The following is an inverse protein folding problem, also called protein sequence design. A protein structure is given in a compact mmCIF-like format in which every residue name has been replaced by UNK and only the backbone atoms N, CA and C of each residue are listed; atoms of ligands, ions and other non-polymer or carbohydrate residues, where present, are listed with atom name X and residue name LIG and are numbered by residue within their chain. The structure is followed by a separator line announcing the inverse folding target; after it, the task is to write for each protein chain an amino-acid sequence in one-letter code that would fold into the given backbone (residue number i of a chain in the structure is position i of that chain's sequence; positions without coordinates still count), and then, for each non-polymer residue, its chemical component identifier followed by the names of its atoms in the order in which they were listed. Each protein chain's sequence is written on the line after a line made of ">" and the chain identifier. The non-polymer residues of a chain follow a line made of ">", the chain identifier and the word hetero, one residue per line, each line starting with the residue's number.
data_IF_330813053550
#
_entry.id   IF_330813053550
#
_cell.length_a   1.000
_cell.length_b   1.000
_cell.length_c   1.000
_cell.angle_alpha   90.00
_cell.angle_beta   90.00
_cell.angle_gamma   90.00
#
_symmetry.space_group_name_H-M   'P 1'
#
loop_
_entity.id
_entity.type
_entity.pdbx_description
1 polymer ?
#
# COMPACT_ATOMS: atom_id res chain seq x y z
N UNK A 1 11.81 -3.80 -28.65
CA UNK A 1 11.47 -3.83 -27.38
C UNK A 1 10.23 -3.89 -27.47
N UNK A 2 9.40 -4.99 -26.35
CA UNK A 2 8.11 -5.15 -26.71
C UNK A 2 7.63 -3.72 -25.80
N UNK A 3 6.78 -3.51 -26.09
CA UNK A 3 5.79 -2.16 -25.69
C UNK A 3 5.33 -2.66 -24.54
N UNK A 4 6.18 -1.69 -23.58
CA UNK A 4 5.97 -2.16 -21.87
C UNK A 4 4.99 -1.20 -21.21
N UNK A 5 3.88 -1.39 -21.28
CA UNK A 5 2.83 -0.69 -21.13
C UNK A 5 2.68 -0.83 -18.84
N UNK A 6 2.48 0.04 -18.26
CA UNK A 6 2.52 0.03 -17.10
C UNK A 6 1.11 -0.46 -16.88
N UNK A 7 0.75 -0.88 -15.70
CA UNK A 7 -0.61 -1.12 -15.67
C UNK A 7 -1.38 0.03 -15.34
N UNK A 8 -0.68 1.08 -14.82
CA UNK A 8 -0.84 2.63 -14.35
C UNK A 8 -0.58 3.11 -16.00
N UNK A 9 -2.00 3.67 -16.59
CA UNK A 9 -1.30 4.35 -17.78
C UNK A 9 -1.20 6.22 -17.40
N UNK A 10 0.50 6.65 -17.14
CA UNK A 10 1.13 7.71 -17.06
C UNK A 10 0.41 8.54 -17.62
N UNK A 11 0.29 8.93 -19.35
CA UNK A 11 -0.34 9.38 -19.89
C UNK A 11 -1.76 9.72 -19.91
N UNK A 12 -2.42 9.30 -19.29
CA UNK A 12 -4.03 9.52 -19.21
C UNK A 12 -4.21 10.27 -17.64
N UNK A 13 -5.30 10.72 -17.56
CA UNK A 13 -5.85 10.86 -16.44
C UNK A 13 -5.90 10.32 -15.23
N UNK A 14 -6.38 11.08 -14.13
CA UNK A 14 -6.89 9.99 -12.66
C UNK A 14 -7.59 9.23 -13.24
N UNK A 15 -9.00 9.92 -13.63
CA UNK A 15 -10.35 9.72 -14.13
C UNK A 15 -10.45 8.60 -14.89
N UNK A 16 -9.32 8.81 -16.00
CA UNK A 16 -9.36 7.76 -17.55
C UNK A 16 -8.56 6.71 -16.65
N UNK A 17 -7.89 6.14 -15.87
CA UNK A 17 -6.69 5.00 -15.34
C UNK A 17 -7.77 4.82 -14.47
N UNK A 18 -8.81 5.04 -13.52
CA UNK A 18 -10.10 4.91 -12.91
C UNK A 18 -10.87 3.76 -13.41
N UNK A 19 -11.21 4.39 -14.45
CA UNK A 19 -12.60 4.49 -15.56
C UNK A 19 -12.09 3.06 -16.19
N UNK A 20 -10.95 3.14 -17.06
CA UNK A 20 -10.51 2.08 -18.34
C UNK A 20 -9.46 1.00 -17.44
N UNK A 21 -8.80 1.37 -16.49
CA UNK A 21 -7.69 0.58 -15.85
C UNK A 21 -7.86 -0.48 -15.41
N UNK A 22 -7.00 -1.43 -15.13
CA UNK A 22 -5.80 -1.89 -15.75
C UNK A 22 -5.33 -1.96 -16.77
N UNK A 23 -4.04 -1.53 -17.28
CA UNK A 23 -3.56 -1.73 -18.43
C UNK A 23 -2.63 -3.02 -18.86
N UNK A 24 -1.89 -3.18 -20.09
CA UNK A 24 -1.07 -4.30 -19.97
C UNK A 24 -1.15 -5.46 -19.52
N UNK A 25 0.06 -6.06 -19.20
CA UNK A 25 -0.10 -7.23 -18.01
C UNK A 25 -1.34 -7.60 -17.05
N UNK A 26 -1.39 -6.65 -16.69
CA UNK A 26 -2.66 -6.25 -15.56
C UNK A 26 -4.34 -6.87 -15.96
N UNK A 27 -4.29 -5.76 -17.12
CA UNK A 27 -5.67 -6.10 -18.08
C UNK A 27 -5.64 -7.41 -18.49
N UNK A 28 -4.95 -8.33 -19.16
CA UNK A 28 -4.40 -9.54 -19.59
C UNK A 28 -4.56 -11.06 -18.31
N UNK A 29 -4.37 -10.76 -17.31
CA UNK A 29 -4.18 -11.28 -16.05
C UNK A 29 -6.04 -11.45 -15.36
N UNK A 30 -6.68 -10.16 -15.83
CA UNK A 30 -8.11 -10.12 -15.78
C UNK A 30 -9.03 -10.67 -17.06
N UNK A 31 -8.63 -10.84 -17.96
CA UNK A 31 -9.43 -11.63 -18.68
C UNK A 31 -8.82 -12.89 -18.56
N UNK A 32 -7.99 -13.50 -18.28
CA UNK A 32 -7.52 -15.30 -17.67
C UNK A 32 -8.82 -15.69 -17.21
N UNK A 33 -9.35 -17.20 -17.73
CA UNK A 33 -10.49 -17.61 -17.09
C UNK A 33 -9.35 -17.84 -15.73
N UNK A 34 -9.96 -18.47 -14.50
CA UNK A 34 -9.30 -19.22 -13.24
C UNK A 34 -9.68 -20.63 -14.24
N UNK A 35 -8.16 -21.26 -14.49
CA UNK A 35 -8.46 -22.98 -15.16
C UNK A 35 -9.09 -23.29 -13.76
N UNK A 36 -10.17 -23.76 -13.75
CA UNK A 36 -10.66 -25.09 -12.76
C UNK A 36 -10.02 -25.95 -13.43
N UNK A 37 -9.06 -26.63 -12.76
CA UNK A 37 -8.51 -28.28 -12.94
C UNK A 37 -10.10 -28.56 -12.31
N UNK A 38 -10.50 -29.45 -12.97
CA UNK A 38 -11.52 -30.17 -13.14
C UNK A 38 -10.85 -31.48 -12.67
N UNK A 39 -10.32 -31.91 -11.49
CA UNK A 39 -10.96 -33.09 -10.75
C UNK A 39 -12.02 -34.10 -11.32
N UNK A 40 -11.58 -35.08 -11.98
CA UNK A 40 -12.52 -36.01 -12.20
C UNK A 40 -14.26 -36.21 -11.69
N UNK A 41 -14.90 -36.02 -12.58
CA UNK A 41 -16.10 -36.68 -12.03
C UNK A 41 -16.57 -37.77 -13.07
N UNK A 42 -16.33 -38.83 -12.54
CA UNK A 42 -16.81 -39.90 -12.85
C UNK A 42 -18.48 -40.00 -12.80
N UNK A 43 -19.31 -40.55 -14.15
CA UNK A 43 -20.73 -40.28 -13.34
C UNK A 43 -21.41 -41.77 -13.34
N UNK A 44 -21.51 -41.85 -11.94
CA UNK A 44 -22.69 -43.12 -11.35
C UNK A 44 -23.66 -42.74 -11.46
N UNK A 45 -24.82 -43.17 -11.71
CA UNK A 45 -26.25 -43.98 -11.57
C UNK A 45 -26.55 -44.68 -11.16
N UNK A 46 -27.23 -44.55 -9.68
CA UNK A 46 -27.79 -45.60 -9.53
C UNK A 46 -28.84 -45.59 -8.12
N UNK A 47 -29.85 -46.16 -7.94
CA UNK A 47 -31.21 -45.67 -7.63
C UNK A 47 -31.37 -46.00 -6.08
N UNK A 48 -32.44 -45.99 -5.50
CA UNK A 48 -32.39 -45.40 -3.64
C UNK A 48 -32.82 -47.18 -2.95
N UNK A 49 -32.50 -47.35 -1.74
CA UNK A 49 -32.90 -48.08 -1.00
C UNK A 49 -32.23 -48.12 0.34
N UNK A 50 -33.07 -47.97 1.08
CA UNK A 50 -33.24 -48.23 2.69
C UNK A 50 -32.24 -48.02 3.68
N UNK A 51 -32.88 -47.61 4.73
CA UNK A 51 -32.74 -47.28 6.21
C UNK A 51 -31.92 -48.74 6.63
N UNK A 52 -30.75 -48.60 7.60
CA UNK A 52 -30.64 -48.96 9.22
C UNK A 52 -29.82 -48.28 10.06
N UNK A 53 -30.44 -48.22 10.95
CA UNK A 53 -29.81 -47.25 12.13
C UNK A 53 -28.36 -47.85 12.95
N UNK A 54 -27.58 -46.82 13.35
CA UNK A 54 -27.11 -47.04 14.38
C UNK A 54 -25.18 -46.74 14.82
N UNK A 55 -25.00 -45.34 15.48
CA UNK A 55 -24.19 -45.19 16.18
C UNK A 55 -22.71 -45.88 16.53
N UNK A 56 -21.82 -44.49 15.96
CA UNK A 56 -20.65 -44.38 17.10
C UNK A 56 -20.53 -42.20 16.58
N UNK A 57 -20.21 -42.01 17.85
CA UNK A 57 -19.89 -40.58 17.55
C UNK A 57 -17.96 -40.93 16.89
N UNK A 58 -17.29 -40.30 16.39
CA UNK A 58 -16.18 -39.86 16.07
C UNK A 58 -16.04 -38.48 15.69
N UNK A 59 -15.05 -37.82 16.57
CA UNK A 59 -14.59 -36.80 16.33
C UNK A 59 -13.89 -36.33 15.22
N UNK A 60 -14.31 -34.95 14.51
CA UNK A 60 -13.34 -35.20 13.27
C UNK A 60 -11.69 -34.68 13.87
N UNK A 61 -11.12 -35.26 13.00
CA UNK A 61 -9.18 -35.37 13.03
C UNK A 61 -9.06 -33.85 12.16
N UNK A 62 -8.30 -33.14 12.60
CA UNK A 62 -7.60 -31.77 12.00
C UNK A 62 -7.06 -32.14 10.94
N UNK A 63 -7.14 -32.00 9.38
CA UNK A 63 -6.76 -32.03 8.66
C UNK A 63 -5.70 -31.09 8.53
N UNK A 64 -4.75 -31.40 8.62
CA UNK A 64 -3.36 -30.63 8.48
C UNK A 64 -3.38 -30.37 7.34
N UNK A 65 -3.27 -28.84 6.76
CA UNK A 65 -3.41 -28.85 4.94
C UNK A 65 -1.83 -28.51 4.84
N UNK A 66 -1.22 -29.47 3.85
CA UNK A 66 -0.11 -29.88 3.48
C UNK A 66 0.32 -28.69 2.72
N UNK A 67 0.82 -27.73 3.02
CA UNK A 67 1.54 -26.42 2.29
C UNK A 67 3.03 -26.77 0.82
N UNK A 68 2.52 -26.65 0.21
CA UNK A 68 4.09 -26.93 -0.75
C UNK A 68 5.12 -26.27 -0.20
N UNK A 69 6.29 -27.07 -0.29
CA UNK A 69 7.70 -26.87 0.17
C UNK A 69 8.59 -25.61 -0.46
N UNK A 70 8.87 -24.66 0.77
CA UNK A 70 9.89 -23.91 0.32
C UNK A 70 9.56 -22.34 1.27
N UNK A 71 8.61 -22.25 1.82
CA UNK A 71 8.74 -21.51 3.22
C UNK A 71 8.17 -21.77 4.68
N UNK A 72 8.16 -20.72 5.38
CA UNK A 72 8.14 -21.65 6.74
C UNK A 72 6.63 -21.43 6.88
N UNK A 73 5.69 -22.15 7.23
CA UNK A 73 4.75 -22.95 7.05
C UNK A 73 3.90 -21.79 8.59
N UNK A 74 3.67 -20.23 7.93
CA UNK A 74 2.96 -19.62 8.87
C UNK A 74 3.51 -18.15 8.53
N UNK A 75 3.58 -17.73 7.59
CA UNK A 75 3.78 -16.33 6.99
C UNK A 75 2.36 -15.23 7.04
N UNK A 76 2.13 -14.07 8.16
CA UNK A 76 0.86 -14.00 8.31
C UNK A 76 1.65 -11.85 8.04
N UNK A 77 0.41 -11.14 7.68
CA UNK A 77 0.52 -9.82 7.75
C UNK A 77 -0.81 -9.25 8.76
N UNK A 78 -0.34 -8.66 9.84
CA UNK A 78 -1.31 -8.16 10.74
C UNK A 78 -2.34 -9.70 11.40
N UNK A 79 -1.62 -10.39 11.50
CA UNK A 79 -2.56 -11.21 12.04
C UNK A 79 -3.20 -12.55 10.84
N UNK A 80 -3.06 -11.86 9.40
CA UNK A 80 -3.79 -12.64 8.25
C UNK A 80 -3.01 -13.58 8.04
N UNK A 81 -3.07 -14.43 7.36
CA UNK A 81 -2.16 -15.46 6.62
C UNK A 81 -1.81 -14.93 5.06
N UNK A 82 -0.76 -15.07 5.48
CA UNK A 82 -0.18 -14.53 3.48
C UNK A 82 0.70 -15.95 3.17
N UNK A 83 0.61 -16.23 1.52
CA UNK A 83 1.79 -16.98 1.21
C UNK A 83 3.32 -16.40 0.91
N UNK A 84 3.45 -14.77 0.60
CA UNK A 84 4.53 -14.19 1.10
C UNK A 84 4.09 -12.50 1.04
N UNK A 85 4.86 -12.27 2.47
CA UNK A 85 4.38 -10.69 3.01
C UNK A 85 5.13 -9.74 1.74
N UNK A 86 4.68 -9.92 0.44
CA UNK A 86 5.40 -9.22 -0.51
C UNK A 86 3.82 -8.37 -0.61
N UNK A 87 3.60 -6.94 -1.46
CA UNK A 87 2.40 -6.76 -2.34
C UNK A 87 2.81 -4.85 -2.89
N UNK A 88 1.55 -4.54 -3.23
CA UNK A 88 1.22 -3.00 -3.73
C UNK A 88 0.88 -2.26 -2.73
N UNK A 89 1.62 -1.36 -2.16
CA UNK A 89 1.18 -0.11 -1.54
C UNK A 89 -0.12 1.03 -1.76
N UNK A 90 -0.49 1.62 -1.05
CA UNK A 90 -1.45 2.25 -1.96
C UNK A 90 -1.22 3.38 -2.54
N UNK A 91 -1.86 3.53 -3.52
CA UNK A 91 -1.47 4.64 -4.78
C UNK A 91 -1.73 3.88 -6.37
N UNK A 92 -1.02 2.99 -6.79
CA UNK A 92 -1.40 2.95 -8.07
C UNK A 92 -2.49 1.59 -8.04
N UNK A 93 -3.45 0.86 -7.24
CA UNK A 93 -4.22 0.43 -7.50
C UNK A 93 -5.20 0.67 -6.92
N UNK A 94 -6.55 1.78 -7.81
CA UNK A 94 -7.42 2.47 -7.88
C UNK A 94 -9.03 1.77 -7.28
N UNK A 95 -9.22 0.89 -8.07
CA UNK A 95 -10.29 -0.28 -7.53
C UNK A 95 -10.23 -1.40 -7.64
N UNK A 96 -11.71 -1.90 -7.30
CA UNK A 96 -11.35 -3.74 -7.18
C UNK A 96 -10.50 -4.59 -8.52
N UNK A 97 -10.45 -3.65 -9.93
CA UNK A 97 -10.49 -4.26 -10.82
C UNK A 97 -8.68 -4.53 -10.88
N UNK A 98 -7.85 -3.51 -10.63
CA UNK A 98 -6.19 -3.39 -10.31
C UNK A 98 -5.90 -3.95 -8.99
N UNK A 99 -6.63 -4.38 -7.83
CA UNK A 99 -6.62 -5.29 -6.87
C UNK A 99 -6.63 -6.80 -6.95
N UNK A 100 -7.46 -6.88 -7.89
CA UNK A 100 -8.01 -8.13 -8.53
C UNK A 100 -7.08 -8.87 -9.87
N UNK A 101 -6.38 -7.90 -10.55
CA UNK A 101 -5.22 -8.16 -11.66
C UNK A 101 -3.57 -7.74 -10.35
N UNK A 102 -3.73 -7.38 -9.10
CA UNK A 102 -2.36 -7.63 -9.00
C UNK A 102 -2.74 -8.96 -8.11
N UNK A 103 -3.59 -9.61 -7.50
CA UNK A 103 -3.84 -10.93 -7.20
C UNK A 103 -3.93 -11.85 -7.81
N UNK A 104 -3.85 -11.83 -9.11
CA UNK A 104 -3.39 -12.56 -10.52
C UNK A 104 -2.46 -12.46 -10.71
N UNK A 105 -1.69 -11.85 -10.74
CA UNK A 105 -0.36 -11.17 -11.25
C UNK A 105 0.73 -12.03 -9.74
N UNK A 106 0.10 -12.34 -9.14
CA UNK A 106 0.54 -13.41 -7.92
C UNK A 106 1.15 -11.99 -6.70
N UNK A 107 1.09 -11.04 -6.48
CA UNK A 107 1.00 -10.42 -5.48
C UNK A 107 0.34 -11.23 -4.47
N UNK A 108 0.53 -10.94 -3.02
CA UNK A 108 -0.06 -11.54 -1.90
C UNK A 108 -0.71 -10.50 -0.88
N UNK A 109 -0.58 -9.38 -1.07
CA UNK A 109 -0.60 -8.34 -0.61
C UNK A 109 -1.35 -6.81 -1.36
N UNK A 110 -2.13 -6.35 -1.92
CA UNK A 110 -3.07 -5.69 -2.88
C UNK A 110 -3.48 -4.32 -1.74
N UNK A 111 -2.96 -3.13 -1.79
CA UNK A 111 -3.65 -2.01 -0.52
C UNK A 111 -4.65 -1.14 -1.90
N UNK A 112 -5.44 -1.48 -1.19
CA UNK A 112 -6.60 -0.51 -2.32
C UNK A 112 -6.72 0.65 -2.02
N UNK A 113 -6.54 1.72 -3.09
CA UNK A 113 -6.64 3.03 -3.14
C UNK A 113 -6.76 3.98 -1.62
N UNK A 114 -6.16 5.01 -1.19
CA UNK A 114 -6.64 5.72 -0.02
C UNK A 114 -8.26 6.26 -0.23
N UNK A 115 -8.75 6.14 0.50
CA UNK A 115 -10.42 6.37 0.45
C UNK A 115 -10.41 7.20 1.66
N UNK A 116 -11.57 8.20 1.26
CA UNK A 116 -12.01 9.43 2.32
C UNK A 116 -13.16 9.30 2.82
N UNK A 117 -13.91 10.11 3.97
CA UNK A 117 -15.17 9.94 4.23
C UNK A 117 -16.33 10.45 3.07
N UNK A 118 -15.48 11.49 2.22
CA UNK A 118 -16.65 11.97 0.83
C UNK A 118 -15.62 11.88 -0.50
N UNK A 119 -16.38 11.94 -1.48
CA UNK A 119 -15.63 12.45 -2.33
C UNK A 119 -14.71 13.25 -2.44
N UNK A 120 -13.34 13.09 -3.07
CA UNK A 120 -12.41 14.62 -3.31
C UNK A 120 -11.89 14.11 -4.52
N UNK A 121 -10.94 15.31 -4.99
CA UNK A 121 -11.16 15.33 -6.53
C UNK A 121 -9.74 15.38 -6.54
N UNK A 122 -8.79 15.08 -8.07
CA UNK A 122 -7.65 14.99 -8.17
C UNK A 122 -7.10 16.01 -8.68
N UNK A 123 -6.09 16.28 -8.42
CA UNK A 123 -5.12 17.49 -8.54
C UNK A 123 -5.04 17.70 -10.22
N UNK A 124 -4.87 18.57 -11.36
CA UNK A 124 -4.43 18.28 -12.17
C UNK A 124 -3.61 18.05 -12.86
N UNK A 125 -3.89 17.10 -14.13
CA UNK A 125 -3.16 16.26 -14.51
C UNK A 125 -2.01 17.31 -15.38
N UNK A 126 -0.57 16.80 -15.89
CA UNK A 126 -0.40 15.23 -15.18
C UNK A 126 0.09 15.81 -13.74
N UNK A 127 0.05 14.06 -13.68
CA UNK A 127 0.07 13.65 -12.06
C UNK A 127 1.47 13.01 -12.12
N UNK A 128 1.82 12.16 -13.18
CA UNK A 128 2.97 11.35 -12.71
C UNK A 128 4.12 12.26 -14.31
N UNK A 129 5.32 12.47 -13.14
CA UNK A 129 6.43 12.96 -14.08
C UNK A 129 8.22 11.86 -14.22
N UNK A 130 8.55 11.34 -14.82
CA UNK A 130 9.96 11.02 -14.45
C UNK A 130 10.38 12.25 -13.60
N UNK A 131 11.08 11.23 -12.75
CA UNK A 131 12.07 12.72 -11.90
C UNK A 131 13.52 12.24 -12.04
N UNK A 132 14.50 12.78 -12.07
CA UNK A 132 16.12 13.21 -12.08
C UNK A 132 16.31 13.48 -11.21
N UNK A 133 17.14 12.76 -10.38
CA UNK A 133 18.13 13.46 -9.23
C UNK A 133 19.34 13.21 -9.74
N UNK A 134 19.79 14.37 -8.94
CA UNK A 134 21.73 14.26 -9.43
C UNK A 134 22.52 13.51 -9.15
N UNK A 135 22.34 13.08 -7.73
CA UNK A 135 23.51 11.95 -7.64
C UNK A 135 23.51 10.98 -8.54
N UNK A 136 25.00 10.18 -8.61
CA UNK A 136 25.16 9.01 -10.01
C UNK A 136 24.26 7.41 -9.71
N UNK A 137 23.25 7.68 -8.46
CA UNK A 137 22.55 6.09 -8.20
C UNK A 137 21.24 6.54 -8.10
N UNK A 138 21.10 7.85 -8.44
CA UNK A 138 19.33 8.69 -8.73
C UNK A 138 18.96 8.94 -7.29
N UNK A 139 19.49 8.65 -6.20
CA UNK A 139 18.82 8.70 -5.02
C UNK A 139 18.53 10.16 -4.46
N UNK A 140 17.75 10.71 -4.02
CA UNK A 140 17.37 11.88 -3.21
C UNK A 140 17.46 11.17 -1.38
N UNK A 141 18.19 12.40 -1.15
CA UNK A 141 18.86 12.67 0.20
C UNK A 141 17.41 13.51 0.81
N UNK A 142 16.71 12.67 2.28
CA UNK A 142 16.12 13.43 2.76
C UNK A 142 16.95 15.10 3.20
N UNK A 143 16.61 16.26 3.30
CA UNK A 143 16.99 17.32 3.87
C UNK A 143 18.32 17.61 3.25
N UNK A 144 18.71 17.13 1.74
CA UNK A 144 19.71 17.88 0.91
C UNK A 144 18.81 18.86 0.29
N UNK A 145 19.70 20.31 -0.08
CA UNK A 145 19.90 21.41 -0.52
C UNK A 145 18.81 20.95 -1.91
N UNK A 146 19.17 20.22 -2.71
CA UNK A 146 18.43 19.66 -4.73
C UNK A 146 17.24 19.61 -4.22
N UNK A 147 16.08 19.43 -2.99
CA UNK A 147 14.86 19.18 -2.42
C UNK A 147 14.27 20.57 -2.69
N UNK A 148 15.07 21.44 -2.54
CA UNK A 148 14.24 22.95 -2.76
C UNK A 148 15.06 23.84 -3.69
N UNK A 149 16.00 23.40 -4.15
CA UNK A 149 16.74 23.92 -5.49
C UNK A 149 15.85 24.06 -6.55
N UNK A 150 15.50 22.26 -7.18
CA UNK A 150 14.47 21.66 -7.97
C UNK A 150 15.03 20.71 -8.36
N UNK A 151 14.61 19.31 -8.55
CA UNK A 151 14.92 18.40 -9.12
C UNK A 151 14.28 18.24 -10.65
N UNK A 152 14.66 18.02 -11.42
CA UNK A 152 14.70 17.61 -12.82
C UNK A 152 13.24 16.61 -12.75
N UNK A 153 11.83 17.52 -13.84
CA UNK A 153 11.11 16.14 -13.95
C UNK A 153 10.58 16.14 -15.56
N UNK A 154 10.36 15.38 -16.00
CA UNK A 154 9.75 15.56 -17.67
C UNK A 154 9.44 14.15 -17.79
N UNK A 155 9.20 13.76 -18.83
CA UNK A 155 8.36 12.43 -19.82
C UNK A 155 9.38 11.58 -20.47
N UNK A 156 10.68 11.59 -19.60
CA UNK A 156 11.16 10.75 -20.05
C UNK A 156 11.42 9.37 -19.01
N UNK A 157 10.97 8.05 -18.97
CA UNK A 157 10.99 7.29 -17.94
C UNK A 157 12.30 6.51 -17.94
N UNK A 158 13.17 6.69 -17.93
CA UNK A 158 14.33 6.02 -17.67
C UNK A 158 14.64 4.84 -16.49
N UNK A 159 15.50 4.12 -16.72
CA UNK A 159 15.84 3.15 -15.71
C UNK A 159 16.96 3.70 -15.06
N UNK A 160 17.41 3.71 -13.41
CA UNK A 160 16.34 3.77 -12.22
C UNK A 160 15.21 4.39 -12.13
N UNK A 161 14.01 3.97 -12.60
CA UNK A 161 12.66 4.54 -12.54
C UNK A 161 12.29 5.54 -10.85
N UNK A 162 12.38 7.00 -11.20
CA UNK A 162 11.55 7.40 -10.03
C UNK A 162 10.76 8.70 -11.03
N UNK A 163 9.61 8.33 -9.82
CA UNK A 163 8.47 9.46 -10.64
C UNK A 163 7.93 10.36 -9.56
N UNK A 164 6.97 11.67 -10.01
CA UNK A 164 6.24 12.30 -9.23
C UNK A 164 5.11 11.42 -8.64
N UNK A 165 4.46 11.73 -7.81
CA UNK A 165 3.15 11.36 -7.50
C UNK A 165 2.22 12.24 -6.51
N UNK A 166 1.44 13.27 -7.69
CA UNK A 166 0.78 14.00 -7.48
C UNK A 166 -0.65 14.57 -7.80
N UNK A 167 -1.20 13.47 -7.05
CA UNK A 167 -3.18 13.03 -7.17
C UNK A 167 -3.67 13.78 -6.14
N UNK A 168 -2.93 14.62 -5.21
CA UNK A 168 -3.69 14.88 -3.88
C UNK A 168 -4.85 14.03 -3.17
N UNK A 169 -4.32 12.46 -3.39
CA UNK A 169 -5.64 11.54 -2.63
C UNK A 169 -6.81 12.03 -3.27
N UNK A 170 -7.08 11.41 -4.18
CA UNK A 170 -8.22 11.67 -4.53
C UNK A 170 -9.09 10.37 -4.26
N UNK A 171 -10.40 10.49 -4.08
CA UNK A 171 -11.54 9.30 -3.28
C UNK A 171 -13.15 9.73 -3.80
N UNK A 172 -13.24 8.44 -4.49
CA UNK A 172 -14.88 8.40 -5.09
C UNK A 172 -15.21 8.45 -3.27
N UNK A 173 -16.86 8.78 -3.39
CA UNK A 173 -17.88 8.92 -2.37
C UNK A 173 -17.87 7.56 -2.23
N UNK A 174 -18.49 7.83 -0.53
CA UNK A 174 -18.39 5.97 -0.34
C UNK A 174 -19.65 5.40 -0.84
N UNK A 175 -20.58 6.21 -0.76
CA UNK A 175 -21.38 4.87 -2.17
C UNK A 175 -21.02 4.34 -3.15
N UNK A 176 -19.90 4.54 -3.86
CA UNK A 176 -18.98 4.15 -4.88
C UNK A 176 -18.23 3.32 -4.34
N UNK A 177 -17.27 3.92 -3.38
CA UNK A 177 -16.14 2.55 -2.91
C UNK A 177 -16.40 1.72 -2.32
N UNK A 178 -17.02 1.66 -1.24
CA UNK A 178 -17.67 0.77 0.02
C UNK A 178 -18.08 -0.54 -1.15
N UNK A 179 -18.86 -0.62 -2.12
CA UNK A 179 -18.94 -1.72 -2.79
C UNK A 179 -17.94 -2.36 -3.59
N UNK A 180 -17.29 -1.67 -4.02
CA UNK A 180 -15.93 -1.82 -5.04
C UNK A 180 -14.92 -2.75 -3.94
N UNK A 181 -15.07 -1.51 -3.12
CA UNK A 181 -14.23 -2.48 -2.02
C UNK A 181 -14.37 -3.87 -1.28
N UNK A 182 -15.64 -3.92 -1.06
CA UNK A 182 -16.04 -5.60 -0.75
C UNK A 182 -15.97 -6.75 -1.99
N UNK A 183 -16.02 -6.02 -3.17
CA UNK A 183 -15.54 -6.64 -4.43
C UNK A 183 -13.97 -7.00 -4.25
N UNK A 184 -13.32 -6.15 -3.90
CA UNK A 184 -11.88 -6.24 -3.38
C UNK A 184 -11.46 -7.33 -3.08
N UNK A 185 -12.21 -7.05 -1.73
CA UNK A 185 -11.87 -8.06 -0.41
C UNK A 185 -12.37 -9.66 -0.84
N UNK A 186 -13.50 -9.60 -1.53
CA UNK A 186 -13.47 -10.78 -2.30
C UNK A 186 -13.39 -11.54 -3.00
N UNK A 187 -12.13 -10.90 -3.87
CA UNK A 187 -11.00 -11.15 -4.92
C UNK A 187 -10.10 -11.94 -4.63
N UNK A 188 -9.75 -11.82 -3.08
CA UNK A 188 -8.18 -12.15 -2.56
C UNK A 188 -8.44 -13.56 -2.68
N UNK A 189 -7.85 -14.43 -2.92
CA UNK A 189 -7.43 -15.90 -2.73
C UNK A 189 -7.14 -16.43 -1.76
N UNK A 190 -6.65 -17.64 -1.43
CA UNK A 190 -5.74 -18.33 -0.17
C UNK A 190 -4.30 -17.72 0.03
N UNK A 191 -4.04 -17.26 0.83
CA UNK A 191 -2.82 -16.51 1.55
C UNK A 191 -2.77 -15.56 0.39
N UNK A 192 -3.74 -14.55 0.09
CA UNK A 192 -4.10 -12.91 -0.20
C UNK A 192 -4.91 -12.08 0.55
N UNK A 193 -3.93 -10.95 1.00
CA UNK A 193 -5.13 -9.70 1.98
C UNK A 193 -5.35 -9.04 0.93
N UNK A 194 -6.39 -8.47 0.65
CA UNK A 194 -6.67 -6.86 0.63
C UNK A 194 -6.51 -5.81 1.53
N UNK A 195 -5.67 -4.80 1.41
CA UNK A 195 -5.40 -3.59 2.47
C UNK A 195 -5.87 -2.56 2.40
N UNK A 196 -7.02 -2.23 3.02
CA UNK A 196 -7.82 -1.08 2.72
C UNK A 196 -6.94 0.37 3.36
N UNK A 197 -6.39 1.52 2.43
CA UNK A 197 -6.07 2.60 3.09
C UNK A 197 -6.95 3.86 2.65
N UNK A 198 -6.93 4.65 4.24
CA UNK A 198 -7.63 5.84 4.44
C UNK A 198 -6.86 6.95 4.69
N UNK A 199 -7.45 7.87 4.87
CA UNK A 199 -7.31 9.07 5.79
C UNK A 199 -8.33 10.01 5.83
N UNK A 200 -8.13 10.99 6.89
CA UNK A 200 -9.18 11.82 7.32
C UNK A 200 -8.94 13.02 5.85
N UNK A 201 -10.54 13.96 6.10
CA UNK A 201 -10.42 14.99 4.88
C UNK A 201 -10.58 16.47 5.72
N UNK A 202 -9.40 17.11 5.60
CA UNK A 202 -9.26 18.38 6.51
C UNK A 202 -9.96 19.59 5.37
N UNK A 203 -10.81 20.21 6.00
CA UNK A 203 -11.47 21.06 5.05
C UNK A 203 -11.31 22.12 5.86
N UNK A 204 -11.62 23.65 5.19
CA UNK A 204 -11.38 25.06 5.77
C UNK A 204 -12.25 24.99 6.41
N UNK A 205 -11.76 25.82 7.47
CA UNK A 205 -12.50 26.27 8.81
C UNK A 205 -12.88 24.64 9.84
N UNK A 206 -12.73 23.93 9.42
CA UNK A 206 -12.41 22.42 10.32
C UNK A 206 -11.69 23.05 11.69
N UNK A 207 -11.92 22.65 12.67
CA UNK A 207 -11.33 21.99 14.17
C UNK A 207 -10.60 20.94 13.98
N UNK A 208 -9.78 20.83 14.71
CA UNK A 208 -8.59 19.44 15.25
C UNK A 208 -9.83 18.47 15.47
N UNK A 209 -11.00 18.52 16.65
CA UNK A 209 -11.33 17.32 16.98
C UNK A 209 -12.49 16.56 15.53
N UNK A 210 -13.35 17.77 14.96
CA UNK A 210 -13.84 17.03 13.85
C UNK A 210 -12.57 16.73 12.41
N UNK A 211 -11.53 17.03 12.40
CA UNK A 211 -10.54 16.09 12.08
C UNK A 211 -10.80 14.65 11.90
N UNK A 212 -10.01 14.89 13.92
CA UNK A 212 -9.97 13.58 14.38
C UNK A 212 -11.30 12.67 14.45
N UNK A 213 -12.48 12.98 14.42
CA UNK A 213 -13.61 12.49 14.15
C UNK A 213 -13.91 12.25 12.69
N UNK A 214 -13.25 12.63 11.73
CA UNK A 214 -13.46 12.55 10.43
C UNK A 214 -12.71 11.25 9.88
N UNK A 215 -11.10 10.71 10.85
CA UNK A 215 -10.97 9.79 10.69
C UNK A 215 -11.63 8.58 10.79
N UNK A 216 -11.82 8.47 11.90
CA UNK A 216 -12.86 7.74 13.14
C UNK A 216 -13.47 7.24 12.13
N UNK A 217 -14.45 8.56 11.48
CA UNK A 217 -15.92 8.15 10.28
C UNK A 217 -15.47 7.41 8.97
N UNK A 218 -14.25 7.58 8.09
CA UNK A 218 -13.63 7.25 7.52
C UNK A 218 -13.43 5.75 7.83
N UNK A 219 -12.85 5.44 8.91
CA UNK A 219 -12.47 3.96 9.47
C UNK A 219 -13.50 3.01 9.44
N UNK A 220 -14.52 3.34 10.22
CA UNK A 220 -15.70 2.95 10.57
C UNK A 220 -16.34 2.62 8.99
N UNK A 221 -16.60 3.08 8.19
CA UNK A 221 -17.28 2.62 6.64
C UNK A 221 -16.43 1.95 5.96
N UNK A 222 -14.84 2.31 6.54
CA UNK A 222 -14.04 1.02 5.73
C UNK A 222 -14.59 -0.38 6.65
N UNK A 223 -14.70 -0.26 7.69
CA UNK A 223 -14.93 -1.28 8.77
C UNK A 223 -16.51 -2.28 8.13
N UNK A 224 -17.23 -1.20 7.75
CA UNK A 224 -18.61 -2.05 7.27
C UNK A 224 -18.44 -2.46 5.82
N UNK A 225 -17.21 -2.32 5.24
CA UNK A 225 -16.79 -3.15 4.21
C UNK A 225 -16.48 -4.98 4.70
N UNK A 226 -16.69 -4.97 5.83
CA UNK A 226 -15.70 -6.31 6.35
C UNK A 226 -14.08 -6.51 6.34
N UNK A 227 -13.77 -5.46 6.01
CA UNK A 227 -11.83 -5.30 6.02
C UNK A 227 -11.51 -5.78 6.96
N UNK A 228 -10.39 -6.76 7.30
CA UNK A 228 -10.00 -7.57 8.23
C UNK A 228 -8.87 -6.81 9.03
N UNK A 229 -8.00 -6.14 8.11
CA UNK A 229 -7.25 -4.93 8.53
C UNK A 229 -7.15 -3.69 8.32
N UNK A 230 -6.52 -2.55 8.39
CA UNK A 230 -6.47 -1.18 7.52
C UNK A 230 -4.70 -0.38 7.95
N UNK A 231 -4.81 0.27 7.00
CA UNK A 231 -3.84 1.44 7.02
C UNK A 231 -4.01 2.89 6.71
N UNK A 232 -3.78 3.56 8.26
CA UNK A 232 -3.72 5.03 8.19
C UNK A 232 -2.76 5.99 7.15
N UNK A 233 -3.24 6.65 6.17
CA UNK A 233 -2.04 7.69 5.68
C UNK A 233 -2.12 8.70 6.25
N UNK A 234 -1.03 8.93 6.52
CA UNK A 234 -0.77 10.39 7.59
C UNK A 234 0.34 11.11 7.01
N UNK A 235 0.71 10.85 5.64
CA UNK A 235 1.84 11.39 4.86
C UNK A 235 1.02 12.41 3.73
N UNK A 236 0.25 12.49 3.61
CA UNK A 236 -0.22 13.76 2.44
C UNK A 236 0.69 14.98 2.52
N UNK A 237 0.85 15.54 1.78
CA UNK A 237 1.67 16.80 1.61
C UNK A 237 0.39 18.54 2.05
N UNK A 238 -1.09 17.79 1.44
CA UNK A 238 -1.91 18.71 0.59
C UNK A 238 -2.88 18.86 2.62
N UNK A 239 -2.29 18.98 3.46
CA UNK A 239 -2.93 19.50 4.73
C UNK A 239 -2.83 20.95 5.33
N UNK A 240 -2.28 21.59 4.17
CA UNK A 240 -2.66 23.05 4.38
C UNK A 240 -1.61 24.23 5.23
N UNK A 241 -0.23 23.44 5.80
CA UNK A 241 0.54 24.30 6.61
C UNK A 241 1.89 23.67 6.05
N UNK A 242 2.16 22.93 5.18
CA UNK A 242 3.88 22.41 4.73
C UNK A 242 4.39 21.17 5.92
N UNK A 243 3.28 20.81 6.24
CA UNK A 243 3.66 19.75 7.66
C UNK A 243 2.96 18.44 7.49
N UNK A 244 3.47 17.45 7.00
CA UNK A 244 2.87 16.23 7.10
C UNK A 244 2.29 16.11 8.86
N UNK A 245 0.75 15.20 8.65
CA UNK A 245 -0.04 14.86 9.74
C UNK A 245 1.18 13.86 10.80
N UNK A 246 2.13 12.83 9.89
CA UNK A 246 3.00 11.94 10.48
C UNK A 246 4.02 13.09 11.51
N UNK A 247 4.61 14.37 10.87
CA UNK A 247 5.31 15.29 12.02
C UNK A 247 4.85 15.73 12.87
N UNK A 248 3.57 14.92 13.65
CA UNK A 248 2.72 15.65 14.74
C UNK A 248 2.49 14.29 15.45
N UNK A 249 3.45 13.50 15.92
CA UNK A 249 3.17 12.81 16.84
C UNK A 249 2.25 12.31 17.90
N UNK A 250 2.11 13.51 18.72
CA UNK A 250 0.75 13.27 19.86
C UNK A 250 -0.74 13.21 18.99
N UNK A 251 -0.77 14.30 17.70
CA UNK A 251 -2.48 14.30 17.08
C UNK A 251 -2.16 13.15 16.14
N UNK A 252 -1.42 12.13 15.70
CA UNK A 252 -1.76 11.19 15.13
C UNK A 252 -1.83 10.07 16.46
N UNK A 253 -1.31 10.07 17.42
CA UNK A 253 -2.20 9.29 18.78
C UNK A 253 -3.46 9.76 19.36
N UNK A 254 -3.71 11.03 19.29
CA UNK A 254 -5.06 11.49 19.23
C UNK A 254 -6.41 10.31 18.11
N UNK A 255 -5.70 10.81 17.09
CA UNK A 255 -6.25 10.11 15.89
C UNK A 255 -6.42 8.40 16.06
N UNK A 256 -5.34 7.85 16.24
CA UNK A 256 -5.38 6.16 16.13
C UNK A 256 -6.37 6.08 16.98
N UNK A 257 -6.45 6.69 18.78
CA UNK A 257 -6.97 6.16 19.49
C UNK A 257 -8.94 6.62 19.23
N UNK A 258 -9.09 7.43 18.48
CA UNK A 258 -10.65 7.82 17.99
C UNK A 258 -11.01 6.57 16.83
N UNK A 259 -9.80 6.21 15.99
CA UNK A 259 -9.86 5.27 15.17
C UNK A 259 -10.36 3.89 15.49
N UNK A 260 -9.47 3.86 16.92
CA UNK A 260 -9.37 2.16 17.42
C UNK A 260 -11.02 2.12 18.62
N UNK A 261 -11.29 2.89 18.55
CA UNK A 261 -13.23 3.58 19.21
C UNK A 261 -14.20 2.64 18.34
N UNK A 262 -14.19 3.30 16.85
CA UNK A 262 -14.86 2.71 15.89
C UNK A 262 -14.39 1.30 15.90
N UNK A 263 -13.09 0.79 15.28
CA UNK A 263 -12.68 -0.14 14.68
C UNK A 263 -12.97 -1.90 15.39
N UNK A 264 -12.63 -1.03 16.79
CA UNK A 264 -11.97 -2.15 17.91
C UNK A 264 -10.87 -2.99 17.31
N UNK A 265 -10.85 -4.10 17.70
CA UNK A 265 -9.86 -5.25 17.42
C UNK A 265 -9.30 -5.45 16.18
N UNK A 266 -9.42 -4.65 15.21
CA UNK A 266 -9.04 -5.05 13.67
C UNK A 266 -7.70 -4.17 13.64
N UNK A 267 -6.85 -4.52 13.18
CA UNK A 267 -5.31 -3.95 13.34
C UNK A 267 -4.97 -3.14 12.50
N UNK A 268 -4.81 -2.30 13.45
CA UNK A 268 -4.37 -0.65 11.90
C UNK A 268 -2.90 -0.43 12.16
N UNK A 269 -2.92 -0.21 11.04
CA UNK A 269 -0.92 0.07 10.29
C UNK A 269 -1.41 1.86 10.12
N UNK A 270 -0.08 2.56 10.49
CA UNK A 270 -0.14 3.86 10.25
C UNK A 270 0.85 3.87 9.21
N UNK A 271 0.41 4.64 7.87
CA UNK A 271 1.89 5.13 6.76
C UNK A 271 2.12 6.04 7.05
N UNK A 272 3.83 6.13 6.85
CA UNK A 272 4.59 7.21 7.29
C UNK A 272 5.32 7.84 6.30
N UNK A 273 5.54 9.26 6.08
CA UNK A 273 6.95 9.58 5.28
C UNK A 273 8.11 9.46 6.32
N UNK A 274 9.20 10.30 5.65
CA UNK A 274 10.48 10.06 6.58
C UNK A 274 10.70 11.01 7.50
N UNK A 275 10.74 10.55 8.69
CA UNK A 275 10.91 11.50 9.88
C UNK A 275 12.16 11.17 10.13
N UNK A 276 13.22 12.86 10.68
CA UNK A 276 14.35 12.83 10.21
C UNK A 276 14.73 12.38 11.67
N UNK A 277 14.22 13.07 12.97
CA UNK A 277 14.19 12.90 14.30
C UNK A 277 13.87 11.37 14.54
N UNK A 278 14.79 11.15 15.46
CA UNK A 278 14.98 9.66 16.06
C UNK A 278 14.33 9.88 17.18
N UNK A 279 14.13 11.07 18.37
CA UNK A 279 13.16 11.57 19.23
C UNK A 279 11.72 11.57 18.61
N UNK A 280 11.09 12.34 17.42
CA UNK A 280 9.95 12.49 16.88
C UNK A 280 9.72 10.90 16.27
N UNK A 281 10.46 10.26 16.31
CA UNK A 281 10.12 8.94 15.31
C UNK A 281 9.83 7.87 16.64
N UNK A 282 10.03 7.75 17.76
CA UNK A 282 10.40 7.28 19.41
C UNK A 282 9.10 7.47 19.60
N UNK A 283 9.13 8.97 19.70
CA UNK A 283 7.49 9.37 20.11
C UNK A 283 6.17 9.12 19.37
N UNK A 284 6.48 8.99 17.98
CA UNK A 284 5.43 8.11 17.08
C UNK A 284 5.09 6.62 17.75
N UNK A 285 6.22 6.00 18.13
CA UNK A 285 5.84 4.44 18.35
C UNK A 285 5.40 4.22 19.82
N UNK A 286 5.90 5.81 20.47
CA UNK A 286 5.02 5.82 21.92
C UNK A 286 3.70 5.76 21.79
N UNK A 287 3.49 6.86 21.30
CA UNK A 287 2.07 7.36 21.12
C UNK A 287 1.11 7.29 20.33
N UNK A 288 1.37 5.90 19.81
CA UNK A 288 0.81 5.06 18.99
C UNK A 288 0.59 3.40 19.55
N UNK A 289 1.59 2.83 19.42
CA UNK A 289 2.18 1.34 19.55
C UNK A 289 2.09 1.04 21.49
N UNK A 290 2.86 2.21 21.95
CA UNK A 290 2.62 2.28 23.12
C UNK A 290 1.26 2.13 24.20
N UNK A 291 0.32 2.55 22.90
CA UNK A 291 -1.61 3.11 23.64
C UNK A 291 -1.58 1.94 23.23
N UNK A 292 -1.42 0.66 22.38
CA UNK A 292 -2.34 -0.31 22.07
C UNK A 292 -3.09 0.11 20.74
N UNK A 293 -3.19 1.48 20.13
CA UNK A 293 -4.11 1.44 18.62
C UNK A 293 -3.49 1.17 17.81
N UNK A 294 -1.97 0.91 17.72
CA UNK A 294 -1.26 0.54 16.14
C UNK A 294 -0.39 -0.68 16.30
N UNK A 295 0.00 -1.58 15.29
CA UNK A 295 -0.43 -2.69 15.32
C UNK A 295 1.19 -2.92 14.44
N UNK A 296 1.40 -1.56 13.28
CA UNK A 296 2.47 -1.79 12.43
C UNK A 296 2.53 0.20 11.90
N UNK A 297 3.63 -0.33 11.27
CA UNK A 297 3.96 0.96 10.48
C UNK A 297 4.54 0.56 8.85
N UNK A 298 4.22 1.75 7.94
CA UNK A 298 4.49 1.76 6.91
C UNK A 298 5.04 2.23 6.19
N UNK A 299 6.54 2.39 6.10
CA UNK A 299 7.50 3.34 6.02
C UNK A 299 8.18 2.87 4.41
N UNK A 300 8.29 4.02 3.77
CA UNK A 300 7.88 5.28 3.56
C UNK A 300 7.03 5.85 2.63
N UNK A 301 6.67 7.03 2.73
CA UNK A 301 5.51 7.20 1.19
C UNK A 301 6.38 7.69 0.36
N UNK A 302 6.63 9.21 0.61
CA UNK A 302 7.24 9.69 -0.72
C UNK A 302 8.40 11.02 0.06
N UNK A 303 9.64 11.43 -0.87
CA UNK A 303 10.12 12.16 -0.13
C UNK A 303 9.54 13.80 -1.09
N UNK A 304 9.16 14.79 -0.24
CA UNK A 304 8.81 15.93 -1.25
C UNK A 304 10.20 16.50 -1.55
N UNK A 305 10.15 17.13 -2.82
CA UNK A 305 11.04 17.93 -3.37
C UNK A 305 10.57 18.91 -4.49
N UNK A 306 10.70 20.24 -4.85
CA UNK A 306 10.54 20.87 -5.89
C UNK A 306 10.67 20.08 -6.87
N UNK A 307 10.06 20.14 -7.91
CA UNK A 307 9.85 19.86 -9.37
C UNK A 307 9.82 20.87 -10.33
N UNK A 308 10.89 21.00 -11.72
CA UNK A 308 11.10 21.75 -12.51
C UNK A 308 11.53 21.37 -13.59
N UNK A 309 11.39 21.48 -14.67
CA UNK A 309 11.92 21.43 -16.17
C UNK A 309 12.94 21.96 -16.27
N UNK A 310 13.20 22.11 -17.76
CA UNK A 310 14.02 21.95 -18.13
C UNK A 310 15.24 23.23 -18.19
N UNK A 311 14.08 23.97 -18.43
CA UNK A 311 14.11 25.67 -17.99
C UNK A 311 14.30 25.93 -16.78
N UNK A 312 13.75 25.42 -16.01
CA UNK A 312 14.06 25.62 -14.39
C UNK A 312 12.55 25.81 -13.94
N UNK A 313 11.33 26.06 -14.56
CA UNK A 313 10.49 26.05 -14.05
C UNK A 313 9.57 25.55 -13.54
N UNK A 314 8.26 25.63 -13.01
CA UNK A 314 7.46 24.39 -12.43
C UNK A 314 7.50 23.67 -13.60
N UNK A 315 7.74 22.37 -13.50
CA UNK A 315 7.35 21.35 -13.96
C UNK A 315 5.62 20.61 -13.93
N UNK A 316 5.12 20.99 -12.93
CA UNK A 316 4.13 20.47 -12.53
C UNK A 316 2.50 21.64 -12.70
N UNK A 317 1.44 21.17 -13.26
CA UNK A 317 0.72 22.56 -13.85
C UNK A 317 0.04 23.07 -12.47
N UNK A 318 -0.33 24.46 -12.11
CA UNK A 318 -1.71 24.18 -11.11
C UNK A 318 -0.47 25.22 -9.77
N UNK A 319 -1.58 26.47 -9.38
CA UNK A 319 -0.68 26.93 -8.32
C UNK A 319 -0.55 26.29 -7.43
N UNK A 320 0.73 26.65 -6.46
CA UNK A 320 0.94 26.10 -5.23
C UNK A 320 1.42 24.38 -5.55
N UNK A 321 2.17 24.06 -6.85
CA UNK A 321 2.49 22.56 -7.05
C UNK A 321 3.68 22.69 -7.48
N UNK A 322 4.33 23.79 -6.89
CA UNK A 322 6.02 23.33 -7.35
C UNK A 322 6.28 22.09 -6.58
N UNK A 323 6.37 21.90 -5.61
CA UNK A 323 6.53 20.60 -5.20
C UNK A 323 5.96 19.53 -4.72
N UNK A 324 6.43 18.18 -5.22
CA UNK A 324 5.32 16.54 -5.21
C UNK A 324 6.41 15.77 -4.44
N UNK A 325 5.24 14.54 -3.95
CA UNK A 325 6.01 13.85 -3.86
C UNK A 325 6.96 12.88 -4.72
N UNK A 326 7.68 12.55 -4.40
CA UNK A 326 8.94 11.64 -5.09
C UNK A 326 9.03 10.42 -4.82
N UNK A 327 8.47 9.04 -5.63
CA UNK A 327 9.03 7.34 -5.25
C UNK A 327 9.84 7.19 -6.07
N UNK A 328 9.84 5.76 -6.36
CA UNK A 328 10.29 4.64 -7.13
C UNK A 328 12.34 4.88 -6.29
N UNK A 329 13.18 4.36 -6.91
CA UNK A 329 14.25 4.50 -7.23
C UNK A 329 14.64 5.51 -6.06
N UNK A 330 14.27 6.67 -6.06
CA UNK A 330 15.01 8.09 -5.65
C UNK A 330 15.13 7.82 -3.69
N UNK A 331 13.92 6.77 -3.23
CA UNK A 331 13.60 6.80 -2.10
C UNK A 331 14.19 5.79 -1.42
N UNK A 332 14.99 4.65 -2.27
CA UNK A 332 14.99 3.49 -1.43
C UNK A 332 16.08 3.32 -0.06
N UNK A 333 17.06 4.32 -0.45
CA UNK A 333 17.69 4.68 1.15
C UNK A 333 17.24 5.50 1.91
N UNK A 334 16.44 5.89 1.60
CA UNK A 334 15.52 6.65 3.01
C UNK A 334 14.26 5.47 3.28
N UNK A 335 14.08 4.37 2.63
CA UNK A 335 13.02 3.90 3.16
C UNK A 335 13.84 2.70 3.79
N UNK A 336 14.98 2.48 3.02
CA UNK A 336 15.68 1.37 4.17
C UNK A 336 15.91 1.77 5.50
N UNK A 337 16.54 3.24 5.56
CA UNK A 337 16.80 4.15 6.85
C UNK A 337 15.97 3.74 7.65
N UNK A 338 14.90 4.11 7.55
CA UNK A 338 13.77 4.52 8.07
C UNK A 338 12.79 2.58 8.75
N UNK A 339 13.45 1.72 8.22
CA UNK A 339 12.88 0.36 8.65
C UNK A 339 13.90 -0.10 9.45
N UNK A 340 15.30 0.02 8.87
CA UNK A 340 16.24 0.25 10.06
C UNK A 340 16.20 1.36 11.95
N UNK A 341 15.99 1.97 11.50
CA UNK A 341 15.44 2.90 12.58
C UNK A 341 14.49 2.13 13.44
N UNK A 342 12.78 2.51 13.10
CA UNK A 342 11.94 1.51 13.42
C UNK A 342 12.43 0.26 14.25
N UNK A 343 13.20 -1.08 13.57
CA UNK A 343 13.58 -2.03 13.99
C UNK A 343 14.38 -1.33 15.54
N UNK A 344 15.45 -0.45 15.48
CA UNK A 344 15.95 -0.19 16.21
C UNK A 344 15.31 -0.14 17.59
N UNK A 345 13.89 0.89 17.05
CA UNK A 345 13.24 1.30 18.39
C UNK A 345 12.20 0.28 19.15
N UNK A 346 12.00 -0.97 17.62
CA UNK A 346 11.45 -1.74 18.19
C UNK A 346 11.76 -3.09 19.42
N UNK A 347 13.34 -2.62 19.28
CA UNK A 347 14.08 -3.76 20.33
C UNK A 347 14.47 -2.92 21.79
N UNK A 348 14.63 -2.23 21.02
CA UNK A 348 15.02 -0.73 22.66
C UNK A 348 14.04 -0.53 23.44
N UNK A 349 12.50 -0.29 22.65
CA UNK A 349 11.11 -0.36 23.50
C UNK A 349 10.36 -1.79 24.51
N UNK A 350 11.03 -3.09 23.51
CA UNK A 350 10.27 -4.39 24.05
C UNK A 350 9.09 -3.99 23.29
N UNK A 351 8.94 -3.33 22.79
CA UNK A 351 7.34 -3.30 21.74
C UNK A 351 7.35 -4.25 21.12
N UNK A 352 6.24 -5.24 20.34
CA UNK A 352 5.71 -5.81 19.11
C UNK A 352 4.76 -5.09 18.46
N UNK A 353 5.63 -4.86 17.07
CA UNK A 353 4.57 -4.10 16.02
C UNK A 353 5.54 -4.27 14.49
N UNK A 354 4.53 -4.39 13.24
CA UNK A 354 5.31 -5.15 11.89
C UNK A 354 5.46 -3.83 11.53
N UNK A 355 6.47 -3.92 10.57
CA UNK A 355 7.33 -3.13 9.90
C UNK A 355 7.09 -3.22 8.44
N UNK A 356 6.65 -2.43 7.84
CA UNK A 356 6.05 -2.89 6.46
C UNK A 356 7.03 -1.43 5.44
N UNK A 357 8.07 -2.77 4.71
CA UNK A 357 9.10 -1.40 3.77
C UNK A 357 8.32 -1.11 2.63
N UNK A 358 8.63 0.37 2.18
CA UNK A 358 7.94 1.03 0.60
C UNK A 358 9.31 1.71 0.52
N UNK A 359 9.51 2.07 -0.60
CA UNK A 359 10.15 2.76 -1.06
C UNK A 359 11.50 1.68 -2.14
N UNK A 360 11.36 2.07 -3.13
CA UNK A 360 12.34 1.76 -4.38
C UNK A 360 12.47 0.35 -4.62
N UNK A 361 11.67 -0.57 -4.24
CA UNK A 361 11.73 -1.77 -4.51
C UNK A 361 11.51 -2.11 -5.90
N UNK A 362 12.46 -2.81 -6.54
CA UNK A 362 12.30 -3.09 -8.16
C UNK A 362 13.24 -4.75 -8.32
N UNK A 363 13.86 -5.07 -7.21
CA UNK A 363 14.35 -6.64 -7.82
C UNK A 363 13.99 -7.66 -6.44
N UNK A 364 14.32 -8.76 -6.76
CA UNK A 364 14.51 -9.46 -5.43
C UNK A 364 15.58 -8.84 -4.29
N UNK A 365 16.44 -8.11 -4.75
CA UNK A 365 17.92 -7.99 -3.92
C UNK A 365 17.17 -6.68 -3.10
N UNK A 366 16.21 -5.81 -3.66
CA UNK A 366 15.40 -5.09 -2.74
C UNK A 366 14.99 -5.58 -2.06
N UNK A 367 13.93 -6.22 -2.04
CA UNK A 367 13.45 -7.07 -1.35
C UNK A 367 13.79 -7.76 -0.07
N UNK A 368 15.12 -8.13 -0.15
CA UNK A 368 16.07 -8.86 0.52
C UNK A 368 16.58 -8.18 1.30
N UNK A 369 17.16 -6.89 1.13
CA UNK A 369 17.89 -5.82 1.34
C UNK A 369 16.76 -5.15 2.49
N UNK A 370 15.30 -5.17 2.26
CA UNK A 370 14.39 -4.56 3.25
C UNK A 370 13.86 -5.52 4.41
N UNK A 371 14.03 -7.01 4.29
CA UNK A 371 14.00 -7.92 4.97
C UNK A 371 15.26 -8.02 5.85
N UNK A 372 16.33 -7.82 5.25
CA UNK A 372 17.73 -7.78 6.51
C UNK A 372 17.24 -6.47 7.62
N UNK A 373 17.55 -5.71 7.03
CA UNK A 373 16.89 -4.27 7.60
C UNK A 373 16.04 -3.95 8.96
N UNK A 374 14.99 -5.51 8.81
CA UNK A 374 14.08 -5.61 9.72
C UNK A 374 12.52 -5.67 9.15
N UNK A 375 12.67 -5.50 8.37
CA UNK A 375 10.81 -5.12 7.76
C UNK A 375 10.31 -6.92 8.15
N UNK A 376 8.83 -6.58 8.28
CA UNK A 376 8.53 -7.53 7.80
C UNK A 376 7.50 -8.57 7.19
N UNK A 377 7.23 -7.30 6.27
CA UNK A 377 6.45 -7.22 5.06
C UNK A 377 7.61 -6.00 4.11
N UNK A 378 7.15 -6.51 2.90
CA UNK A 378 7.58 -5.60 1.62
C UNK A 378 6.76 -5.11 0.32
N UNK A 379 6.62 -3.92 0.06
CA UNK A 379 5.60 -3.46 -0.74
C UNK A 379 6.46 -2.15 -1.80
N UNK A 380 5.83 -2.76 -3.01
CA UNK A 380 6.66 -1.83 -4.30
C UNK A 380 5.46 -1.02 -5.12
N UNK A 381 5.83 -0.09 -5.10
CA UNK A 381 4.44 0.87 -6.30
C UNK A 381 5.25 1.12 -7.41
N UNK A 382 6.32 2.17 -7.72
CA UNK A 382 6.41 2.56 -8.64
C UNK A 382 7.21 0.88 -9.45
N UNK A 383 8.14 0.18 -8.73
CA UNK A 383 8.77 -1.10 -9.37
C UNK A 383 7.55 -1.77 -10.19
N UNK A 384 6.61 -2.26 -8.71
CA UNK A 384 5.13 -3.17 -9.49
C UNK A 384 4.28 -2.20 -10.82
N UNK A 385 4.61 -0.67 -11.02
CA UNK A 385 3.90 -0.80 -12.16
C UNK A 385 4.62 -0.52 -13.28
N UNK A 386 5.93 -0.48 -13.37
CA UNK A 386 6.87 -0.71 -14.31
C UNK A 386 7.36 -1.97 -14.52
N UNK A 387 7.26 -3.41 -13.77
CA UNK A 387 7.40 -4.60 -13.68
C UNK A 387 6.02 -5.44 -13.08
N UNK A 388 5.45 -5.90 -14.03
CA UNK A 388 4.45 -6.89 -13.57
C UNK A 388 4.43 -7.98 -12.96
N UNK A 389 5.37 -8.87 -13.34
CA UNK A 389 6.16 -9.77 -12.93
C UNK A 389 6.86 -9.64 -11.75
N UNK A 390 7.48 -8.58 -10.61
CA UNK A 390 8.34 -8.54 -10.10
C UNK A 390 7.70 -9.47 -8.63
N UNK A 391 6.58 -9.64 -8.08
CA UNK A 391 6.17 -10.67 -7.09
C UNK A 391 6.90 -12.12 -7.95
N UNK A 392 6.20 -12.39 -8.67
CA UNK A 392 6.83 -13.94 -9.74
C UNK A 392 8.51 -14.00 -9.53
N UNK A 393 9.13 -12.66 -9.85
CA UNK A 393 10.19 -12.53 -9.58
C UNK A 393 11.08 -12.81 -8.38
N UNK A 394 10.34 -12.18 -7.35
CA UNK A 394 10.64 -12.50 -6.01
C UNK A 394 10.41 -13.94 -5.47
N UNK A 395 9.38 -14.23 -6.04
CA UNK A 395 8.89 -15.93 -4.98
C UNK A 395 10.06 -16.32 -5.26
N UNK A 396 10.57 -16.87 -7.08
CA UNK A 396 11.03 -17.22 -7.32
C UNK A 396 12.74 -17.68 -6.52
N UNK A 397 12.82 -16.22 -6.22
CA UNK A 397 14.33 -16.41 -5.75
C UNK A 397 14.30 -16.34 -3.99
N UNK A 398 13.46 -16.83 -3.55
CA UNK A 398 13.35 -17.65 -2.44
C UNK A 398 13.15 -18.49 -1.89
N UNK A 399 13.49 -19.42 -2.92
CA UNK A 399 13.38 -20.91 -3.03
C UNK A 399 14.83 -21.38 -2.47
#
# INVERSE_FOLDING_TARGET
>A
MSDFEPFYDVKHSYEDNYEQGPFGAFAEALKATPSVTSGDSSPYEGEPGKKTSAGAEEKPEEKTAVGAEGEPAGSTFLGQPVNLPFGIPAGPLLNSRFTTAAFRMGFDLATYKTVRSRAWGCNPFPNVLAVHPKSADGSLIPGSAELDEGVLADTNYEQPISISNSFGVPSQSPDVWQPDMRAAIAAAGPGQVLVPSFQGSRVEGMSEEEYIADHATTARLIKETGAKLMVMNTSCPNEGHNRLLCHNPLLVGRITEAVKQEIGDIPLMVKLAYIPSDDDLELMVRSTVGHGTVQGFSTINTISAKLVDADGNQALPGAGRDRSGVCGNAIRGAGLDMVARLAAIREKLGLDFKINGVGGVVSPADYQAYRNAGADSVMSATGAMWDAELARKIKSSIK
#
